data_IF_308781065460
#
_entry.id   IF_308781065460
#
_cell.length_a   1.000
_cell.length_b   1.000
_cell.length_c   1.000
_cell.angle_alpha   90.00
_cell.angle_beta   90.00
_cell.angle_gamma   90.00
#
_symmetry.space_group_name_H-M   'P 1'
#
loop_
_entity.id
_entity.type
_entity.pdbx_description
1 polymer ?
#
# COMPACT_ATOMS: atom_id res chain seq x y z
N UNK A 1 -1.89 8.74 23.30
CA UNK A 1 -1.84 8.75 21.57
C UNK A 1 -1.82 7.15 21.25
N UNK A 2 -3.11 7.00 20.05
CA UNK A 2 -3.11 5.36 19.41
C UNK A 2 -2.20 5.22 19.09
N UNK A 3 -1.28 3.74 18.77
CA UNK A 3 -0.34 3.22 18.29
C UNK A 3 -0.44 3.21 17.25
N UNK A 4 -1.32 3.25 16.14
CA UNK A 4 -1.46 3.20 15.08
C UNK A 4 -1.26 4.66 14.35
N UNK A 5 -1.94 5.96 15.13
CA UNK A 5 -1.50 7.30 14.61
C UNK A 5 0.21 7.32 15.27
N UNK A 6 0.60 6.88 16.30
CA UNK A 6 1.97 7.26 16.59
C UNK A 6 3.22 6.70 15.39
N UNK A 7 2.76 5.21 14.54
CA UNK A 7 3.22 4.57 13.37
C UNK A 7 2.95 5.38 12.15
N UNK A 8 1.95 6.14 12.13
CA UNK A 8 1.70 6.60 10.77
C UNK A 8 2.91 8.01 11.08
N UNK A 9 2.93 8.86 12.19
CA UNK A 9 3.52 9.97 12.02
C UNK A 9 4.87 9.57 11.93
N UNK A 10 5.54 8.39 12.39
CA UNK A 10 6.73 8.24 11.96
C UNK A 10 7.07 7.52 10.64
N UNK A 11 6.22 7.00 9.84
CA UNK A 11 6.32 6.84 8.75
C UNK A 11 6.46 8.40 7.88
N UNK A 12 5.60 9.43 8.35
CA UNK A 12 5.20 10.91 7.74
C UNK A 12 6.73 11.52 7.86
N UNK A 13 7.34 11.12 8.71
CA UNK A 13 8.23 11.75 8.85
C UNK A 13 9.62 11.82 8.40
N UNK A 14 9.77 9.94 8.46
CA UNK A 14 10.96 9.32 7.42
C UNK A 14 10.77 9.56 6.05
N UNK A 15 9.32 9.14 5.43
CA UNK A 15 8.85 9.71 3.88
C UNK A 15 9.53 11.11 3.54
N UNK A 16 8.64 12.37 4.24
CA UNK A 16 9.44 14.06 4.22
C UNK A 16 10.96 13.65 3.86
N UNK A 17 12.08 12.83 4.41
CA UNK A 17 13.20 13.34 4.60
C UNK A 17 13.46 12.38 3.72
N UNK A 18 12.79 11.88 2.75
CA UNK A 18 13.41 11.33 1.49
C UNK A 18 13.42 12.15 0.47
N UNK A 19 12.58 13.08 0.54
CA UNK A 19 12.51 14.54 -0.41
C UNK A 19 11.85 14.11 -1.63
N UNK A 20 10.83 12.53 -1.95
CA UNK A 20 10.62 12.29 -3.03
C UNK A 20 8.95 13.48 -3.83
N UNK A 21 9.15 13.09 -5.15
CA UNK A 21 8.49 14.14 -5.83
C UNK A 21 7.00 13.86 -5.11
N UNK A 22 6.04 15.00 -5.12
CA UNK A 22 4.81 15.53 -4.80
C UNK A 22 4.07 16.45 -5.67
N UNK A 23 2.66 15.85 -5.80
CA UNK A 23 2.00 16.76 -6.58
C UNK A 23 0.63 17.08 -6.02
N UNK A 24 -0.05 18.17 -6.27
CA UNK A 24 -1.48 19.16 -6.04
C UNK A 24 -2.27 17.87 -6.99
N UNK A 25 -3.57 17.79 -6.29
CA UNK A 25 -4.98 17.21 -7.52
C UNK A 25 -4.85 17.96 -8.78
N UNK A 26 -4.34 17.54 -9.68
CA UNK A 26 -4.54 18.33 -10.82
C UNK A 26 -6.22 18.97 -11.40
N UNK A 27 -6.97 18.04 -10.61
CA UNK A 27 -8.68 18.28 -10.88
C UNK A 27 -9.04 18.93 -9.44
N UNK A 28 -8.41 20.03 -8.64
CA UNK A 28 -8.86 20.53 -7.49
C UNK A 28 -9.78 21.56 -8.02
N UNK A 29 -10.17 22.15 -8.67
CA UNK A 29 -11.21 23.32 -9.25
C UNK A 29 -11.92 22.92 -10.57
N UNK A 30 -11.65 21.37 -10.93
CA UNK A 30 -12.45 20.97 -11.98
C UNK A 30 -12.55 19.13 -12.28
N UNK A 31 -13.52 18.58 -13.15
CA UNK A 31 -13.79 17.55 -13.05
C UNK A 31 -12.58 17.41 -14.55
N UNK A 32 -12.17 15.87 -14.03
CA UNK A 32 -11.00 15.05 -15.51
C UNK A 32 -12.35 14.91 -16.65
N UNK A 33 -11.74 15.27 -18.03
CA UNK A 33 -12.35 15.29 -19.07
C UNK A 33 -11.94 13.69 -20.01
N UNK A 34 -13.11 13.27 -20.54
CA UNK A 34 -13.05 12.14 -21.06
C UNK A 34 -11.32 11.44 -21.68
N UNK A 35 -11.08 12.15 -21.77
CA UNK A 35 -9.44 12.10 -22.83
C UNK A 35 -8.36 11.56 -21.41
N UNK A 36 -8.67 12.31 -20.57
CA UNK A 36 -7.69 12.26 -19.30
C UNK A 36 -8.42 10.81 -18.14
N UNK A 37 -9.31 9.71 -18.94
CA UNK A 37 -9.53 8.51 -18.59
C UNK A 37 -8.56 7.71 -19.58
N UNK A 38 -8.15 7.96 -20.34
CA UNK A 38 -7.66 7.38 -21.59
C UNK A 38 -6.18 7.46 -21.69
N UNK A 39 -5.59 8.13 -20.50
CA UNK A 39 -4.28 8.48 -20.73
C UNK A 39 -3.79 8.54 -19.62
N UNK A 40 -2.17 8.04 -19.19
CA UNK A 40 -1.08 7.74 -18.45
C UNK A 40 0.00 8.56 -18.73
N UNK A 41 0.36 9.81 -18.56
CA UNK A 41 1.08 10.81 -18.63
C UNK A 41 2.68 10.52 -17.99
N UNK A 42 2.59 10.31 -16.95
CA UNK A 42 4.03 10.10 -16.01
C UNK A 42 3.56 8.42 -15.07
N UNK A 43 3.58 7.89 -15.68
CA UNK A 43 3.70 6.23 -14.82
C UNK A 43 4.15 6.47 -13.49
N UNK A 44 5.69 7.18 -13.67
CA UNK A 44 6.57 6.83 -13.18
C UNK A 44 6.59 7.54 -11.93
N UNK A 45 5.94 8.60 -11.63
CA UNK A 45 5.60 9.16 -10.61
C UNK A 45 4.86 8.35 -9.37
N UNK A 46 4.35 7.27 -9.52
CA UNK A 46 3.40 6.43 -8.86
C UNK A 46 4.46 5.28 -7.92
N UNK A 47 5.88 5.48 -7.79
CA UNK A 47 6.82 4.75 -7.12
C UNK A 47 7.22 5.40 -5.57
N UNK A 48 6.75 6.38 -5.77
CA UNK A 48 6.43 6.98 -4.27
C UNK A 48 5.75 5.94 -2.95
N UNK A 49 4.83 5.67 -3.84
CA UNK A 49 3.68 4.04 -3.23
C UNK A 49 4.37 3.19 -2.69
N UNK A 50 5.64 2.70 -3.20
CA UNK A 50 6.60 1.70 -3.12
C UNK A 50 7.31 1.88 -1.86
N UNK A 51 7.64 3.21 -2.20
CA UNK A 51 8.66 3.98 -1.65
C UNK A 51 7.95 4.09 0.36
N UNK A 52 6.98 4.37 0.11
CA UNK A 52 6.13 4.79 1.46
C UNK A 52 5.89 3.52 2.02
N UNK A 53 5.74 2.34 1.12
CA UNK A 53 5.26 1.48 1.65
C UNK A 53 6.22 0.83 2.79
N UNK A 54 7.57 0.50 1.90
CA UNK A 54 8.80 -0.01 2.90
C UNK A 54 8.95 0.43 3.98
N UNK A 55 9.04 1.86 3.59
CA UNK A 55 8.84 2.72 5.35
C UNK A 55 7.82 2.37 6.29
N UNK A 56 6.78 1.68 5.99
CA UNK A 56 5.93 1.26 6.68
C UNK A 56 6.43 -0.48 7.17
N UNK A 57 7.00 -0.81 6.40
CA UNK A 57 7.70 -2.19 6.52
C UNK A 57 8.55 -2.37 7.69
N UNK A 58 9.45 -1.24 7.71
CA UNK A 58 10.49 -0.50 8.44
C UNK A 58 10.31 -0.44 9.92
N UNK A 59 9.00 0.83 9.90
CA UNK A 59 8.85 1.03 11.20
C UNK A 59 7.85 -0.29 11.82
N UNK A 60 7.24 -1.24 11.24
CA UNK A 60 6.16 -2.10 11.97
C UNK A 60 7.54 -2.76 12.45
N UNK A 61 8.68 -3.19 11.88
CA UNK A 61 9.94 -4.03 11.81
C UNK A 61 10.11 -4.11 13.21
N UNK A 62 10.82 -2.18 13.42
CA UNK A 62 10.86 -1.88 14.62
C UNK A 62 10.22 -1.47 15.81
N UNK A 63 8.92 -1.74 15.39
CA UNK A 63 7.89 -1.55 16.40
C UNK A 63 8.09 -3.67 17.08
N UNK A 64 8.38 -4.28 16.30
CA UNK A 64 8.48 -5.87 16.91
C UNK A 64 7.61 -6.92 16.02
N UNK A 65 7.22 -6.45 14.51
CA UNK A 65 6.71 -7.58 13.60
C UNK A 65 8.00 -7.76 12.99
N UNK A 66 7.67 -8.94 12.61
CA UNK A 66 8.61 -9.82 11.71
C UNK A 66 8.80 -9.59 9.82
N UNK A 67 9.66 -9.25 9.33
CA UNK A 67 9.73 -8.71 8.11
C UNK A 67 10.40 -9.41 7.10
N UNK A 68 10.15 -9.61 6.16
CA UNK A 68 10.24 -10.96 5.50
C UNK A 68 10.85 -10.78 3.71
N UNK A 69 11.35 -10.69 2.98
CA UNK A 69 11.04 -10.21 1.45
C UNK A 69 11.06 -12.12 1.24
N UNK A 70 10.06 -11.89 0.39
CA UNK A 70 9.49 -13.33 -0.22
C UNK A 70 10.06 -13.59 -1.36
N UNK A 71 10.00 -14.98 -1.71
CA UNK A 71 10.60 -14.68 -3.67
C UNK A 71 8.74 -15.29 -4.26
N UNK A 72 8.04 -14.51 -4.17
CA UNK A 72 7.11 -14.83 -5.29
C UNK A 72 7.23 -14.30 -6.68
N UNK A 73 6.86 -15.17 -7.37
CA UNK A 73 6.97 -14.73 -8.84
C UNK A 73 5.85 -14.28 -9.66
N UNK A 74 4.53 -14.59 -8.72
CA UNK A 74 3.17 -14.50 -9.81
C UNK A 74 2.15 -14.13 -8.41
N UNK A 75 1.75 -14.01 -8.30
CA UNK A 75 -0.17 -13.67 -7.79
C UNK A 75 -1.33 -13.60 -8.37
N UNK A 76 -2.11 -14.15 -8.21
CA UNK A 76 -3.74 -13.81 -8.53
C UNK A 76 -4.69 -13.54 -7.35
N UNK A 77 -4.35 -12.06 -7.22
CA UNK A 77 -5.66 -11.73 -6.03
C UNK A 77 -6.89 -11.95 -6.55
N UNK A 78 -7.43 -12.42 -5.31
CA UNK A 78 -8.22 -12.48 -4.87
C UNK A 78 -9.06 -11.52 -4.05
N UNK A 79 -10.94 -11.12 -4.81
CA UNK A 79 -11.18 -9.79 -4.32
C UNK A 79 -12.15 -8.99 -4.62
N UNK A 80 -12.71 -8.13 -4.07
CA UNK A 80 -13.41 -6.89 -4.49
C UNK A 80 -13.02 -5.89 -5.38
N UNK A 81 -11.62 -5.94 -5.64
CA UNK A 81 -10.76 -4.58 -6.26
C UNK A 81 -10.28 -5.02 -7.46
N UNK A 82 -9.73 -6.42 -7.79
CA UNK A 82 -9.22 -6.84 -8.88
C UNK A 82 -9.46 -8.67 -8.97
N UNK A 83 -10.41 -8.75 -9.87
CA UNK A 83 -10.41 -10.03 -10.10
C UNK A 83 -9.68 -10.82 -11.07
N UNK A 84 -9.18 -11.93 -10.76
CA UNK A 84 -8.62 -13.13 -11.19
C UNK A 84 -7.45 -13.17 -11.65
N UNK A 85 -7.06 -11.72 -12.17
CA UNK A 85 -5.80 -11.35 -13.28
C UNK A 85 -4.29 -11.91 -12.13
N UNK A 86 -3.47 -12.72 -13.09
CA UNK A 86 -2.28 -12.63 -12.74
C UNK A 86 -1.48 -11.85 -12.61
N UNK A 87 -0.89 -11.29 -11.90
CA UNK A 87 0.13 -10.05 -11.90
C UNK A 87 1.23 -10.63 -11.69
N UNK A 88 2.46 -10.14 -12.22
CA UNK A 88 4.26 -10.35 -11.87
C UNK A 88 4.42 -9.36 -10.83
N UNK A 89 4.91 -9.94 -10.22
CA UNK A 89 5.39 -9.88 -8.64
C UNK A 89 7.19 -9.29 -9.11
N UNK A 90 7.52 -8.31 -8.92
CA UNK A 90 8.65 -7.54 -8.98
C UNK A 90 9.15 -7.61 -7.45
N UNK A 91 8.12 -7.68 -6.06
CA UNK A 91 8.69 -7.59 -5.10
C UNK A 91 7.89 -7.86 -3.84
N UNK A 92 8.02 -9.09 -3.54
CA UNK A 92 6.97 -9.01 -2.09
C UNK A 92 7.13 -9.23 -0.94
N UNK A 93 7.03 -8.22 0.05
CA UNK A 93 7.30 -8.13 1.29
C UNK A 93 6.00 -8.45 2.29
N UNK A 94 6.31 -9.66 3.47
CA UNK A 94 5.63 -10.01 4.05
C UNK A 94 5.90 -9.59 5.28
N UNK A 95 4.92 -8.69 6.47
CA UNK A 95 4.93 -8.19 7.62
C UNK A 95 4.07 -9.51 8.31
N UNK A 96 4.57 -9.77 8.69
CA UNK A 96 4.34 -11.26 10.74
C UNK A 96 3.76 -9.98 11.41
N UNK A 97 3.10 -9.93 12.59
CA UNK A 97 2.37 -9.33 13.71
C UNK A 97 3.33 -9.93 14.74
N UNK A 98 3.82 -8.84 15.56
CA UNK A 98 4.65 -9.15 16.70
C UNK A 98 4.65 -10.11 17.69
N UNK A 99 5.65 -11.22 18.18
CA UNK A 99 4.99 -12.47 18.81
C UNK A 99 4.47 -11.99 20.19
N UNK A 100 3.15 -12.90 20.07
CA UNK A 100 2.13 -13.02 21.25
C UNK A 100 0.92 -12.37 21.12
N UNK A 101 1.02 -11.96 19.65
CA UNK A 101 0.22 -11.23 19.16
C UNK A 101 -0.91 -12.31 18.38
N UNK A 102 -1.95 -12.93 19.17
CA UNK A 102 -2.97 -14.20 18.51
C UNK A 102 -4.01 -13.23 18.23
N UNK A 103 -4.06 -13.93 16.16
CA UNK A 103 -5.38 -13.90 15.26
C UNK A 103 -5.17 -12.37 14.76
N UNK A 104 -4.02 -11.77 14.98
CA UNK A 104 -3.62 -10.84 13.86
C UNK A 104 -3.06 -11.79 12.39
N UNK A 105 -3.86 -10.85 11.61
CA UNK A 105 -3.50 -11.52 9.73
C UNK A 105 -2.12 -10.75 9.72
N UNK A 106 -0.80 -11.69 8.56
CA UNK A 106 0.00 -10.68 8.46
C UNK A 106 -0.17 -9.86 6.87
N UNK A 107 0.35 -8.88 7.47
CA UNK A 107 -0.09 -7.86 6.05
C UNK A 107 1.35 -8.39 5.09
N UNK A 108 0.93 -8.45 3.46
CA UNK A 108 1.63 -8.06 2.61
C UNK A 108 2.23 -6.82 1.26
N UNK A 109 2.52 -6.58 1.13
CA UNK A 109 3.47 -5.49 0.33
C UNK A 109 4.10 -6.03 -0.79
N UNK A 110 2.99 -6.46 -1.92
CA UNK A 110 3.78 -6.58 -3.11
C UNK A 110 3.82 -5.56 -4.13
N UNK A 111 4.80 -5.41 -4.70
CA UNK A 111 5.15 -4.49 -5.74
C UNK A 111 5.27 -4.94 -7.04
N UNK A 112 4.27 -5.01 -8.37
CA UNK A 112 4.02 -4.84 -9.38
C UNK A 112 4.36 -4.11 -10.47
N UNK A 113 4.36 -4.28 -11.73
CA UNK A 113 4.58 -3.31 -13.24
C UNK A 113 4.14 -4.10 -14.04
N UNK A 114 2.59 -2.95 -14.26
CA UNK A 114 1.95 -3.06 -15.12
C UNK A 114 2.65 -2.84 -16.39
N UNK A 115 2.31 -2.80 -18.02
CA UNK A 115 2.21 -2.14 -18.97
C UNK A 115 1.67 -0.77 -19.34
N UNK A 116 2.52 0.35 -19.29
CA UNK A 116 1.22 1.78 -19.57
C UNK A 116 2.02 2.80 -21.33
N UNK A 117 1.77 2.03 -21.80
CA UNK A 117 2.13 2.44 -23.34
C UNK A 117 3.51 1.85 -23.44
N UNK A 118 4.62 2.93 -24.12
CA UNK A 118 6.10 2.43 -24.18
C UNK A 118 6.42 2.46 -22.39
N UNK A 119 6.09 2.60 -21.50
CA UNK A 119 6.53 2.60 -19.46
C UNK A 119 5.68 1.15 -18.64
N UNK A 120 6.57 1.28 -18.13
CA UNK A 120 5.72 0.82 -17.13
C UNK A 120 4.61 1.32 -15.75
N UNK A 121 3.88 1.03 -15.24
CA UNK A 121 3.09 1.58 -14.47
C UNK A 121 3.05 0.87 -12.83
N UNK A 122 4.15 1.35 -12.04
CA UNK A 122 4.68 0.82 -10.35
C UNK A 122 3.02 0.92 -9.96
N UNK A 123 2.63 -0.87 -9.04
CA UNK A 123 1.76 -0.81 -8.93
C UNK A 123 1.79 -1.52 -7.58
N UNK A 124 1.34 -0.79 -6.44
CA UNK A 124 1.42 -1.57 -4.61
C UNK A 124 -0.06 -2.51 -4.78
N UNK A 125 -0.15 -3.91 -4.35
CA UNK A 125 -0.72 -4.49 -3.73
C UNK A 125 -1.01 -5.19 -2.59
N UNK A 126 -1.90 -4.43 -1.90
CA UNK A 126 -2.17 -4.59 0.01
C UNK A 126 -2.88 -5.95 0.03
N UNK A 127 -2.12 -6.99 0.60
CA UNK A 127 -3.02 -8.20 1.06
C UNK A 127 -3.09 -8.23 2.68
N UNK A 128 -3.94 -9.25 3.23
CA UNK A 128 -4.12 -9.57 4.76
C UNK A 128 -4.32 -11.29 4.66
N UNK A 129 -3.46 -11.80 5.54
CA UNK A 129 -3.30 -13.12 6.19
C UNK A 129 -2.87 -13.68 4.43
N UNK A 130 -3.28 -14.17 3.56
CA UNK A 130 -3.10 -14.77 2.08
C UNK A 130 -2.52 -13.79 1.72
N UNK A 131 -1.58 -13.85 0.64
CA UNK A 131 -1.11 -12.80 -0.43
C UNK A 131 -2.38 -12.68 -1.43
N UNK A 132 -2.60 -13.71 -1.38
CA UNK A 132 -4.24 -13.47 -2.51
C UNK A 132 -5.02 -13.01 -2.01
N UNK A 133 -5.41 -12.75 -0.73
CA UNK A 133 -6.34 -11.38 0.18
C UNK A 133 -6.68 -9.97 -0.34
N UNK A 134 -6.16 -10.14 -1.26
CA UNK A 134 -6.39 -8.36 -1.72
C UNK A 134 -7.47 -7.69 -0.94
N UNK A 135 -6.71 -6.52 -0.12
CA UNK A 135 -7.62 -5.82 0.26
C UNK A 135 -7.47 -4.19 -0.50
N UNK A 136 -6.40 -3.76 -0.69
CA UNK A 136 -6.29 -2.28 -1.67
C UNK A 136 -5.04 -2.41 -2.66
N UNK A 137 -5.37 -1.69 -3.50
CA UNK A 137 -4.28 -1.59 -4.78
C UNK A 137 -3.94 0.38 -4.93
N UNK A 138 -2.86 0.25 -5.23
CA UNK A 138 -2.43 1.99 -5.39
C UNK A 138 -1.29 1.76 -6.39
N UNK A 139 -1.77 2.79 -7.19
CA UNK A 139 -2.72 3.64 -7.59
C UNK A 139 -3.71 2.77 -7.92
N UNK A 140 -5.20 2.62 -7.40
CA UNK A 140 -6.62 2.31 -7.74
C UNK A 140 -6.86 2.28 -9.16
N UNK A 141 -6.66 3.36 -9.75
CA UNK A 141 -6.33 3.39 -11.15
C UNK A 141 -5.40 4.14 -11.25
N UNK A 142 -4.59 4.25 -12.50
CA UNK A 142 -3.27 4.97 -12.94
C UNK A 142 -3.59 5.92 -13.83
N UNK A 143 -4.80 6.13 -14.58
CA UNK A 143 -4.90 7.07 -16.13
C UNK A 143 -4.91 8.62 -14.87
N UNK A 144 -4.62 9.58 -15.71
CA UNK A 144 -4.56 10.83 -15.28
C UNK A 144 -5.98 11.54 -14.67
N UNK A 145 -7.10 10.83 -15.42
CA UNK A 145 -8.54 11.38 -14.54
C UNK A 145 -8.24 11.16 -13.24
N UNK A 146 -7.93 9.85 -12.49
CA UNK A 146 -8.32 9.49 -11.34
C UNK A 146 -7.15 9.99 -10.28
N UNK A 147 -6.33 11.17 -10.88
CA UNK A 147 -5.39 10.94 -10.36
C UNK A 147 -5.89 12.52 -9.36
N UNK A 148 -5.50 12.27 -8.32
CA UNK A 148 -6.30 13.24 -6.79
C UNK A 148 -5.05 13.65 -6.16
N UNK A 149 -3.90 13.82 -6.27
CA UNK A 149 -2.70 13.85 -6.02
C UNK A 149 -1.50 13.01 -4.92
N UNK A 150 -0.30 13.76 -4.95
CA UNK A 150 0.21 12.42 -4.01
C UNK A 150 -0.07 12.64 -2.91
N UNK A 151 -0.83 13.86 -1.99
CA UNK A 151 -1.18 13.58 -0.90
C UNK A 151 -2.17 12.66 -0.37
N UNK A 152 -3.47 12.71 -0.94
CA UNK A 152 -4.31 12.12 -1.21
C UNK A 152 -3.65 10.47 -1.12
N UNK A 153 -3.28 10.13 -2.45
CA UNK A 153 -2.87 8.72 -2.61
C UNK A 153 -1.88 7.94 -1.38
N UNK A 154 -1.32 8.97 -0.85
CA UNK A 154 -0.11 8.60 0.04
C UNK A 154 -1.33 8.25 1.64
N UNK A 155 -2.21 9.09 1.84
CA UNK A 155 -3.24 8.90 2.91
C UNK A 155 -3.86 7.81 2.52
N UNK A 156 -4.17 7.39 1.57
CA UNK A 156 -5.10 6.43 1.36
C UNK A 156 -4.60 5.00 1.93
N UNK A 157 -2.77 5.08 1.22
CA UNK A 157 -2.48 4.04 1.70
C UNK A 157 -1.90 3.91 3.04
N UNK A 158 -1.79 4.79 3.89
CA UNK A 158 -1.43 4.87 5.32
C UNK A 158 -2.91 4.36 6.11
N UNK A 159 -4.07 4.70 5.54
CA UNK A 159 -5.25 4.22 5.87
C UNK A 159 -5.55 2.70 5.43
N UNK A 160 -5.20 2.33 4.74
CA UNK A 160 -5.39 0.95 3.97
C UNK A 160 -4.35 0.16 5.16
N UNK A 161 -3.39 -0.02 5.00
CA UNK A 161 -2.03 -0.09 6.08
C UNK A 161 -3.16 -0.18 7.13
N UNK A 162 -3.28 0.79 7.91
CA UNK A 162 -3.58 0.88 9.12
C UNK A 162 -5.11 -0.19 9.72
N UNK A 163 -6.00 0.07 8.84
CA UNK A 163 -6.81 -0.88 8.65
C UNK A 163 -6.51 -2.32 8.93
N UNK A 164 -5.75 -3.03 7.60
CA UNK A 164 -5.07 -4.92 7.54
C UNK A 164 -4.51 -4.76 9.32
N UNK A 165 -3.64 -3.57 9.94
CA UNK A 165 -2.71 -4.05 10.77
C UNK A 165 -3.76 -3.42 12.41
N UNK A 166 -4.44 -2.90 11.88
CA UNK A 166 -5.70 -3.11 13.30
C UNK A 166 -6.98 -4.09 13.15
N UNK A 167 -7.12 -4.69 12.05
CA UNK A 167 -8.07 -5.86 12.01
C UNK A 167 -7.86 -7.46 12.35
N UNK A 168 -8.47 -7.59 13.32
CA UNK A 168 -8.43 -8.48 14.27
C UNK A 168 -9.14 -9.36 14.17
N UNK A 169 -10.43 -9.56 13.27
CA UNK A 169 -11.66 -10.63 13.20
C UNK A 169 -11.01 -12.12 12.99
N UNK A 170 -10.81 -13.03 13.93
CA UNK A 170 -10.92 -14.00 14.41
C UNK A 170 -10.96 -14.25 15.92
N UNK A 171 -11.86 -13.82 17.10
CA UNK A 171 -12.17 -14.39 18.61
C UNK A 171 -10.77 -14.18 19.09
N UNK A 172 -10.19 -13.18 19.31
CA UNK A 172 -9.56 -12.65 20.57
C UNK A 172 -8.64 -11.03 20.36
N UNK A 173 -9.34 -9.86 20.80
CA UNK A 173 -8.96 -8.35 20.83
C UNK A 173 -7.96 -8.34 21.40
N UNK A 174 -6.92 -8.51 20.43
CA UNK A 174 -5.21 -7.27 20.50
C UNK A 174 -5.00 -7.09 19.36
N UNK A 175 -5.06 -5.48 19.54
CA UNK A 175 -4.20 -4.30 18.43
C UNK A 175 -2.53 -5.24 18.20
N UNK A 176 -2.14 -5.44 17.07
CA UNK A 176 -0.67 -6.04 17.23
C UNK A 176 0.04 -5.43 17.91
N UNK A 177 -0.65 -3.57 18.83
CA UNK A 177 -0.12 -3.24 20.03
C UNK A 177 -0.65 -3.26 21.08
N UNK A 178 -1.68 -4.30 22.04
CA UNK A 178 -2.26 -3.73 23.08
C UNK A 178 -0.72 -3.57 24.42
N UNK A 179 -1.54 -2.39 25.27
CA UNK A 179 -1.36 -1.37 25.96
C UNK A 179 -0.44 -2.49 27.04
N UNK A 180 0.72 -2.23 27.51
CA UNK A 180 0.92 -3.08 28.28
C UNK A 180 0.79 -2.23 29.67
#
# INVERSE_FOLDING_TARGET
>A
MDTPARLRGEVADRYAALALPSWPDPHADRAPSESEYERVSDPQRYRIVAARARLWAEVLAEAGAAVAEVPLETVTPDGETAPGQTVLVHRALRVDPPAGVDGAAPLWLVESLTPAGPETLPLLHLSAGRVEDLRARFPFCGCDACDDGSDRLLDELDDAITRVIADTESTAHRLWFGER
#
